data_IF_394712091436
#
_entry.id   IF_394712091436
#
_cell.length_a   1.000
_cell.length_b   1.000
_cell.length_c   1.000
_cell.angle_alpha   90.00
_cell.angle_beta   90.00
_cell.angle_gamma   90.00
#
_symmetry.space_group_name_H-M   'P 1'
#
loop_
_entity.id
_entity.type
_entity.pdbx_description
1 polymer ?
#
# COMPACT_ATOMS: atom_id res chain seq x y z
N UNK A 1 -8.67 -2.17 -4.66
CA UNK A 1 -9.32 -3.19 -4.02
C UNK A 1 -10.05 -3.49 -4.77
N UNK A 2 -10.36 -5.37 -4.58
CA UNK A 2 -11.36 -5.90 -5.01
C UNK A 2 -12.96 -5.78 -3.97
N UNK A 3 -13.93 -5.79 -4.66
CA UNK A 3 -14.76 -6.36 -4.32
C UNK A 3 -15.16 -7.43 -3.63
N UNK A 4 -15.44 -8.16 -2.85
CA UNK A 4 -15.68 -9.37 -2.69
C UNK A 4 -17.39 -9.57 -2.47
N UNK A 5 -17.87 -10.11 -3.77
CA UNK A 5 -19.32 -10.41 -3.97
C UNK A 5 -19.81 -11.86 -3.83
N UNK A 6 -20.09 -12.23 -2.93
CA UNK A 6 -21.15 -13.08 -2.87
C UNK A 6 -22.40 -13.44 -3.32
N UNK A 7 -22.84 -14.63 -3.87
CA UNK A 7 -24.17 -14.56 -4.88
C UNK A 7 -25.21 -14.60 -4.38
N UNK A 8 -25.29 -14.27 -2.74
CA UNK A 8 -26.65 -13.83 -2.34
C UNK A 8 -26.70 -12.02 -2.19
N UNK A 9 -25.81 -11.65 -2.58
CA UNK A 9 -25.24 -10.14 -2.24
C UNK A 9 -25.53 -9.02 -4.20
N UNK A 10 -25.57 -10.42 -4.65
CA UNK A 10 -25.97 -10.11 -6.28
C UNK A 10 -27.46 -9.51 -6.37
N UNK A 11 -28.34 -10.41 -5.42
CA UNK A 11 -29.68 -10.66 -5.56
C UNK A 11 -29.89 -9.37 -5.21
N UNK A 12 -29.47 -8.00 -4.15
CA UNK A 12 -29.95 -6.80 -3.33
C UNK A 12 -29.11 -6.07 -4.44
N UNK A 13 -30.43 -4.75 -4.33
CA UNK A 13 -29.57 -3.69 -4.66
C UNK A 13 -28.42 -2.77 -4.04
N UNK A 14 -27.08 -2.90 -4.54
CA UNK A 14 -26.20 -1.98 -4.20
C UNK A 14 -26.02 -0.70 -4.31
N UNK A 15 -25.91 0.31 -3.58
CA UNK A 15 -26.08 1.98 -3.84
C UNK A 15 -24.13 2.14 -3.25
N UNK A 16 -23.99 3.04 -3.94
CA UNK A 16 -22.50 3.79 -3.65
C UNK A 16 -22.41 4.91 -4.09
N UNK A 17 -21.71 6.23 -3.52
CA UNK A 17 -21.50 7.33 -4.01
C UNK A 17 -19.87 7.59 -3.90
N UNK A 18 -19.13 7.80 -4.80
CA UNK A 18 -18.15 8.34 -4.43
C UNK A 18 -17.32 9.71 -5.26
N UNK A 19 -17.12 10.44 -4.03
CA UNK A 19 -16.83 11.94 -4.70
C UNK A 19 -15.48 11.81 -4.89
N UNK A 20 -14.62 12.24 -5.82
CA UNK A 20 -12.31 12.17 -5.84
C UNK A 20 -11.81 12.93 -6.12
N UNK A 21 -11.26 13.75 -5.48
CA UNK A 21 -10.45 14.78 -6.08
C UNK A 21 -9.01 14.09 -6.09
N UNK A 22 -8.32 15.06 -7.21
CA UNK A 22 -6.71 15.06 -7.35
C UNK A 22 -6.21 15.97 -7.16
N UNK A 23 -5.44 16.12 -5.74
CA UNK A 23 -4.95 17.33 -5.53
C UNK A 23 -3.35 17.26 -5.10
N UNK A 24 -3.01 17.61 -6.41
CA UNK A 24 -1.63 17.33 -6.56
C UNK A 24 -1.26 16.13 -6.77
N UNK A 25 -0.22 15.14 -5.79
CA UNK A 25 0.35 14.21 -6.15
C UNK A 25 -0.20 13.12 -4.95
N UNK A 26 -1.36 13.67 -4.40
CA UNK A 26 -2.36 12.84 -3.59
C UNK A 26 -3.63 12.83 -3.91
N UNK A 27 -4.71 12.28 -3.41
CA UNK A 27 -5.98 12.40 -3.40
C UNK A 27 -6.84 11.97 -2.34
N UNK A 28 -8.09 12.75 -1.82
CA UNK A 28 -9.13 12.69 -1.45
C UNK A 28 -10.43 12.01 -2.24
N UNK A 29 -10.96 11.22 -1.44
CA UNK A 29 -12.69 10.61 -1.55
C UNK A 29 -13.43 11.01 -0.68
N UNK A 30 -14.64 11.28 -0.43
CA UNK A 30 -15.56 11.08 0.24
C UNK A 30 -16.34 10.10 -0.30
N UNK A 31 -16.80 8.61 0.42
CA UNK A 31 -17.49 7.59 -0.34
C UNK A 31 -18.48 7.42 0.66
N UNK A 32 -19.49 7.22 0.20
CA UNK A 32 -20.80 6.80 0.87
C UNK A 32 -21.42 5.38 0.43
N UNK A 33 -21.34 4.21 0.75
CA UNK A 33 -22.09 2.83 0.15
C UNK A 33 -22.69 1.99 1.45
N UNK A 34 -23.21 1.23 1.18
CA UNK A 34 -23.74 0.14 1.48
C UNK A 34 -22.88 -0.97 2.56
N UNK A 35 -23.01 -1.94 2.72
CA UNK A 35 -22.62 -3.19 3.48
C UNK A 35 -21.86 -3.92 2.38
N UNK A 36 -20.34 -3.95 2.56
CA UNK A 36 -19.23 -4.14 1.95
C UNK A 36 -18.36 -4.89 2.35
N UNK A 37 -17.93 -5.78 1.60
CA UNK A 37 -16.47 -6.72 1.93
C UNK A 37 -15.57 -6.33 0.81
N UNK A 38 -14.03 -5.53 1.27
CA UNK A 38 -13.14 -5.25 0.58
C UNK A 38 -11.96 -5.88 0.79
N UNK A 39 -11.54 -6.65 -0.60
CA UNK A 39 -10.02 -7.36 -0.46
C UNK A 39 -9.26 -6.71 -1.49
N UNK A 40 -8.11 -6.76 -0.89
CA UNK A 40 -6.83 -6.63 -1.00
C UNK A 40 -5.85 -7.77 -1.80
N UNK A 41 -5.95 -8.60 -2.42
CA UNK A 41 -4.87 -9.28 -1.89
C UNK A 41 -2.98 -9.33 -2.79
N UNK A 42 -2.35 -10.59 -2.58
CA UNK A 42 -1.39 -10.07 -3.10
C UNK A 42 -1.17 -10.19 -4.78
N UNK A 43 -2.18 -10.69 -5.52
CA UNK A 43 -2.72 -10.80 -6.87
C UNK A 43 -2.83 -8.99 -7.61
N UNK A 44 -3.85 -8.52 -6.25
CA UNK A 44 -4.17 -7.42 -6.82
C UNK A 44 -2.84 -6.26 -6.48
N UNK A 45 -2.20 -6.34 -5.61
CA UNK A 45 -1.06 -5.51 -5.37
C UNK A 45 0.11 -5.61 -6.22
N UNK A 46 0.50 -6.52 -7.07
CA UNK A 46 1.15 -6.80 -8.00
C UNK A 46 0.72 -6.64 -9.58
N UNK A 47 -0.45 -6.00 -9.87
CA UNK A 47 -1.42 -5.84 -11.22
C UNK A 47 -1.97 -4.34 -10.75
N UNK A 48 -2.02 -3.70 -10.01
CA UNK A 48 -2.26 -2.32 -9.87
C UNK A 48 -0.94 -1.03 -9.50
N UNK A 49 0.21 -1.78 -9.07
CA UNK A 49 1.15 -0.69 -8.68
C UNK A 49 0.82 0.16 -7.64
N UNK A 50 -0.45 0.57 -7.02
CA UNK A 50 -0.40 1.52 -6.25
C UNK A 50 0.49 1.55 -5.23
N UNK A 51 1.21 2.55 -4.93
CA UNK A 51 2.10 2.81 -3.76
C UNK A 51 2.02 3.72 -2.49
N UNK A 52 0.42 3.66 -2.25
CA UNK A 52 0.23 4.99 -1.40
C UNK A 52 -0.62 4.05 0.16
N UNK A 53 -0.28 5.19 0.96
CA UNK A 53 -1.13 5.03 2.55
C UNK A 53 -2.08 5.55 2.19
N UNK A 54 -3.51 4.86 2.61
CA UNK A 54 -4.86 5.30 2.46
C UNK A 54 -5.03 5.82 4.15
N UNK A 55 -5.24 7.19 4.54
CA UNK A 55 -5.73 7.47 5.67
C UNK A 55 -7.15 7.40 5.52
N UNK A 56 -7.96 6.25 6.24
CA UNK A 56 -9.34 5.85 5.89
C UNK A 56 -10.21 6.89 7.69
N UNK A 57 -11.11 7.83 7.55
CA UNK A 57 -12.03 8.62 8.70
C UNK A 57 -13.37 7.82 8.26
N UNK A 58 -14.09 7.44 9.51
CA UNK A 58 -15.05 6.68 9.24
C UNK A 58 -16.00 7.71 10.33
N UNK A 59 -16.99 8.56 9.15
CA UNK A 59 -17.77 9.50 9.89
C UNK A 59 -19.17 8.69 9.86
N UNK A 60 -19.43 8.03 8.78
CA UNK A 60 -20.67 7.26 9.64
C UNK A 60 -20.28 5.67 9.82
N UNK A 61 -20.82 5.08 10.21
CA UNK A 61 -20.63 3.89 10.62
C UNK A 61 -19.39 3.39 11.34
N UNK A 62 -18.53 2.27 10.87
CA UNK A 62 -17.33 2.21 11.13
C UNK A 62 -16.17 1.45 10.09
N UNK A 63 -14.57 1.56 10.58
CA UNK A 63 -13.84 0.71 9.58
C UNK A 63 -14.68 -0.92 9.44
N UNK A 64 -15.28 -1.16 10.66
CA UNK A 64 -16.23 -2.52 10.27
C UNK A 64 -14.55 -4.25 10.97
N UNK A 65 -14.55 -5.24 10.48
CA UNK A 65 -13.74 -5.61 10.64
C UNK A 65 -12.72 -6.12 9.90
N UNK A 66 -11.34 -5.65 10.27
CA UNK A 66 -10.10 -5.67 9.65
C UNK A 66 -9.64 -6.96 9.62
N UNK A 67 -9.29 -7.71 8.86
CA UNK A 67 -8.94 -9.07 9.03
C UNK A 67 -7.44 -9.22 8.87
N UNK A 68 -6.52 -9.17 9.76
CA UNK A 68 -4.73 -9.32 9.30
C UNK A 68 -4.21 -9.76 10.65
N UNK A 69 -2.70 -10.04 10.48
CA UNK A 69 -2.53 -10.62 11.85
C UNK A 69 -2.32 -10.13 12.94
N UNK A 70 -3.38 -9.17 13.46
CA UNK A 70 -3.20 -8.47 14.98
C UNK A 70 -4.81 -8.42 14.69
N UNK A 71 -5.38 -8.74 15.58
CA UNK A 71 -6.48 -8.34 16.72
C UNK A 71 -6.93 -6.73 16.82
N UNK A 72 -7.47 -6.77 15.84
CA UNK A 72 -7.95 -4.81 16.30
C UNK A 72 -9.39 -5.03 17.26
N UNK A 73 -9.41 -3.63 18.16
CA UNK A 73 -10.46 -3.04 18.82
C UNK A 73 -11.41 -3.04 17.62
N UNK A 74 -12.76 -3.19 17.31
CA UNK A 74 -13.74 -2.90 16.68
C UNK A 74 -14.09 -1.65 17.16
N UNK A 75 -13.86 -0.52 17.19
CA UNK A 75 -15.19 0.79 17.51
C UNK A 75 -16.42 0.07 16.62
N UNK A 76 -17.58 0.74 17.86
CA UNK A 76 -18.77 0.32 17.68
C UNK A 76 -19.34 1.73 16.23
N UNK A 77 -18.41 3.11 16.60
CA UNK A 77 -18.89 3.81 15.38
C UNK A 77 -17.44 4.59 15.10
N UNK A 78 -17.23 5.06 14.29
CA UNK A 78 -16.21 5.97 13.72
C UNK A 78 -14.71 5.05 13.71
N UNK A 79 -13.81 5.85 13.96
CA UNK A 79 -11.80 5.44 13.87
C UNK A 79 -11.78 6.08 12.66
N UNK A 80 -10.40 5.74 12.47
CA UNK A 80 -9.16 6.88 11.74
C UNK A 80 -8.28 5.18 11.28
N UNK A 81 -8.48 4.40 10.12
CA UNK A 81 -7.62 3.37 9.59
C UNK A 81 -6.53 3.61 8.94
N UNK A 82 -5.10 3.22 9.28
CA UNK A 82 -4.08 3.57 8.61
C UNK A 82 -4.05 1.88 7.39
N UNK A 83 -4.11 2.06 6.28
CA UNK A 83 -3.99 1.12 5.00
C UNK A 83 -2.70 0.95 4.00
N UNK A 84 -1.75 0.31 3.95
CA UNK A 84 -0.85 0.60 2.98
C UNK A 84 -1.64 -0.35 2.07
N UNK A 85 -1.44 0.18 0.38
CA UNK A 85 -1.84 -0.10 -0.14
C UNK A 85 -0.65 -1.06 -1.03
N UNK A 86 0.41 -1.53 -0.52
CA UNK A 86 1.47 -2.56 -0.87
C UNK A 86 1.44 -3.66 0.08
N UNK A 87 0.09 -3.89 0.93
CA UNK A 87 -0.22 -4.60 1.81
C UNK A 87 -1.30 -5.44 1.32
N UNK A 88 -1.45 -6.94 2.29
CA UNK A 88 -2.95 -7.32 1.57
C UNK A 88 -3.24 -6.83 2.93
N UNK A 89 -4.98 -6.89 2.60
CA UNK A 89 -5.75 -6.42 3.82
C UNK A 89 -7.32 -6.85 2.99
N UNK A 90 -8.26 -6.97 4.30
CA UNK A 90 -9.52 -7.92 3.76
C UNK A 90 -10.33 -6.82 4.99
N UNK A 91 -11.30 -6.47 4.88
CA UNK A 91 -12.09 -5.07 5.23
C UNK A 91 -13.41 -5.83 5.42
N UNK A 92 -14.83 -5.89 6.34
CA UNK A 92 -15.99 -6.12 6.25
C UNK A 92 -16.77 -5.32 6.69
N UNK A 93 -17.53 -4.83 6.63
CA UNK A 93 -18.03 -3.44 7.13
C UNK A 93 -19.38 -3.11 6.25
N UNK A 94 -20.16 -2.55 7.40
CA UNK A 94 -21.74 -2.29 7.35
C UNK A 94 -21.58 -0.82 6.45
N UNK A 95 -23.13 -0.60 5.76
CA UNK A 95 -23.06 0.61 5.40
C UNK A 95 -22.55 1.65 6.31
N UNK A 96 -21.16 2.76 5.70
CA UNK A 96 -20.23 3.34 5.90
C UNK A 96 -20.33 4.86 5.20
N UNK A 97 -20.23 6.29 5.50
CA UNK A 97 -19.49 7.44 4.94
C UNK A 97 -18.09 7.14 5.42
N UNK A 98 -17.20 6.99 4.63
CA UNK A 98 -14.97 7.24 4.71
C UNK A 98 -14.91 8.32 4.38
N UNK A 99 -14.20 9.25 4.79
CA UNK A 99 -12.89 10.14 3.78
C UNK A 99 -11.87 9.24 4.01
N UNK A 100 -11.18 9.57 2.57
CA UNK A 100 -10.04 8.72 2.52
C UNK A 100 -8.57 9.73 1.94
N UNK A 101 -7.63 9.80 2.45
CA UNK A 101 -6.90 10.57 2.03
C UNK A 101 -5.77 9.32 1.31
N UNK A 102 -5.42 9.77 0.09
CA UNK A 102 -4.33 8.96 -0.41
C UNK A 102 -3.33 9.27 -0.68
N UNK A 103 -2.19 9.26 0.00
CA UNK A 103 -0.75 9.56 -0.05
C UNK A 103 0.02 8.61 -0.49
N UNK A 104 1.03 9.00 -1.35
CA UNK A 104 2.19 8.88 -1.67
C UNK A 104 3.39 8.07 -0.78
N UNK A 105 3.44 7.26 -0.95
CA UNK A 105 4.84 6.22 0.07
C UNK A 105 5.68 7.47 0.54
N UNK A 106 6.31 7.69 -0.37
CA UNK A 106 7.37 8.78 -0.51
C UNK A 106 7.21 10.04 0.81
N UNK A 107 6.03 10.42 0.36
CA UNK A 107 5.25 11.55 1.19
C UNK A 107 5.48 11.03 3.15
N UNK A 108 4.57 9.95 2.92
CA UNK A 108 4.36 9.30 3.92
C UNK A 108 5.50 8.87 4.74
N UNK A 109 6.30 8.46 4.00
CA UNK A 109 7.31 7.69 4.79
C UNK A 109 8.15 8.59 5.56
N UNK A 110 7.98 9.90 4.56
CA UNK A 110 8.83 11.37 5.46
C UNK A 110 8.14 12.16 6.60
N UNK A 111 6.66 12.15 6.87
CA UNK A 111 6.32 12.50 8.02
C UNK A 111 5.88 11.53 9.05
N UNK A 112 5.64 10.05 8.74
CA UNK A 112 5.33 8.87 9.34
C UNK A 112 6.21 7.40 8.83
N UNK A 113 7.29 7.40 9.47
CA UNK A 113 8.21 6.33 8.95
C UNK A 113 7.67 4.74 9.80
N UNK A 114 6.45 4.78 10.76
CA UNK A 114 5.80 3.89 11.44
C UNK A 114 4.88 3.51 10.45
N UNK A 115 4.79 3.81 9.43
CA UNK A 115 2.98 3.86 8.36
C UNK A 115 3.10 2.58 8.25
N UNK A 116 4.08 2.15 7.82
CA UNK A 116 4.28 0.35 7.44
C UNK A 116 3.76 -0.73 8.41
N UNK A 117 4.29 -0.48 9.68
CA UNK A 117 3.91 -1.58 10.93
C UNK A 117 2.66 -0.95 11.42
N UNK A 118 2.11 0.01 11.21
CA UNK A 118 0.68 0.94 11.35
C UNK A 118 -0.48 0.50 10.20
N UNK A 119 -0.22 -0.21 9.48
CA UNK A 119 -1.05 -1.32 8.29
C UNK A 119 -2.73 -2.20 9.26
N UNK A 120 -3.67 -1.75 8.66
CA UNK A 120 -4.58 -2.39 9.58
C UNK A 120 -4.86 -1.55 10.75
N UNK A 121 -4.31 -0.93 11.28
CA UNK A 121 -4.31 -0.28 12.76
C UNK A 121 -5.85 0.91 12.71
N UNK A 122 -6.45 0.51 13.64
CA UNK A 122 -7.54 1.39 13.52
C UNK A 122 -7.47 1.83 15.34
N UNK A 123 -7.38 3.99 14.99
CA UNK A 123 -7.47 4.12 16.00
C UNK A 123 -8.83 5.00 16.79
N UNK A 124 -9.21 5.17 17.83
CA UNK A 124 -10.56 5.26 18.10
C UNK A 124 -10.40 7.22 17.96
N UNK A 125 -11.88 7.46 18.04
CA UNK A 125 -11.69 9.37 17.94
C UNK A 125 -11.91 9.90 19.07
N UNK A 126 -11.76 9.69 19.87
CA UNK A 126 -11.74 9.83 21.66
C UNK A 126 -10.87 10.97 22.28
N UNK A 127 -9.50 11.13 21.69
CA UNK A 127 -9.05 12.21 21.89
C UNK A 127 -9.30 13.40 21.28
N UNK A 128 -8.94 14.94 21.83
CA UNK A 128 -8.96 15.64 20.87
C UNK A 128 -8.40 16.18 20.05
N UNK A 129 -6.67 15.26 20.09
CA UNK A 129 -6.46 15.95 18.77
C UNK A 129 -6.79 14.33 17.61
N UNK A 130 -7.84 13.18 17.89
CA UNK A 130 -8.49 12.50 16.64
C UNK A 130 -9.44 13.37 16.46
N UNK A 131 -10.38 13.59 17.11
CA UNK A 131 -11.54 14.73 17.37
C UNK A 131 -11.23 15.88 16.08
N UNK A 132 -9.87 16.60 16.25
CA UNK A 132 -9.77 17.33 15.73
C UNK A 132 -9.42 17.35 14.37
N UNK A 133 -8.69 16.17 14.13
CA UNK A 133 -8.71 15.41 12.43
C UNK A 133 -10.04 15.12 11.62
N UNK A 134 -10.52 14.74 12.59
CA UNK A 134 -11.66 13.71 12.35
C UNK A 134 -12.80 15.55 11.44
N UNK A 135 -12.81 16.83 12.45
CA UNK A 135 -13.18 17.82 11.99
C UNK A 135 -12.83 18.28 11.03
N UNK A 136 -11.72 17.81 10.83
CA UNK A 136 -10.74 18.83 9.95
C UNK A 136 -10.97 18.29 8.44
N UNK A 137 -11.02 16.94 8.73
CA UNK A 137 -11.44 16.09 7.27
C UNK A 137 -12.83 15.93 6.78
N UNK A 138 -13.66 16.60 7.63
CA UNK A 138 -15.09 16.88 7.34
C UNK A 138 -15.27 18.24 6.58
N UNK A 139 -14.63 18.76 7.66
CA UNK A 139 -14.64 20.74 6.85
C UNK A 139 -13.85 20.27 5.41
N UNK A 140 -12.96 19.46 5.14
CA UNK A 140 -12.08 19.08 3.93
C UNK A 140 -13.47 18.72 2.67
N UNK A 141 -13.87 17.45 3.70
CA UNK A 141 -14.61 17.42 2.45
C UNK A 141 -16.19 17.95 1.54
N UNK A 142 -16.48 19.17 2.86
CA UNK A 142 -17.53 19.80 2.48
C UNK A 142 -16.76 21.27 1.68
N UNK A 143 -15.49 21.22 1.62
CA UNK A 143 -15.56 22.93 1.09
C UNK A 143 -14.48 22.42 -0.06
N UNK A 144 -13.68 21.65 -0.28
CA UNK A 144 -13.10 20.84 -1.32
C UNK A 144 -13.73 21.40 -2.88
N UNK A 145 -14.89 21.55 -2.99
CA UNK A 145 -15.21 21.61 -4.21
C UNK A 145 -15.41 23.30 -4.66
N UNK A 146 -14.89 24.01 -3.91
CA UNK A 146 -14.99 25.61 -4.00
C UNK A 146 -13.51 26.09 -3.80
N UNK A 147 -12.80 25.36 -3.16
CA UNK A 147 -11.47 25.73 -2.72
C UNK A 147 -10.46 26.25 -4.56
N UNK A 148 -9.99 27.04 -4.19
CA UNK A 148 -8.31 27.30 -4.95
C UNK A 148 -7.46 25.96 -4.92
N UNK A 149 -6.96 26.00 -6.01
CA UNK A 149 -5.85 24.88 -6.02
C UNK A 149 -5.06 24.79 -5.02
N UNK A 150 -3.80 25.92 -4.62
CA UNK A 150 -3.41 26.37 -3.44
C UNK A 150 -3.95 26.01 -2.08
N UNK A 151 -5.50 26.38 -1.82
CA UNK A 151 -5.51 25.98 -0.91
C UNK A 151 -6.18 24.95 -0.20
N UNK A 152 -6.66 24.05 -1.44
CA UNK A 152 -6.93 22.55 -1.43
C UNK A 152 -5.61 21.95 -1.10
N UNK A 153 -4.41 22.11 -1.76
CA UNK A 153 -3.07 21.73 -1.25
C UNK A 153 -2.79 21.58 0.02
N UNK A 154 -2.58 22.97 0.27
CA UNK A 154 -2.60 23.32 1.86
C UNK A 154 -3.46 22.30 2.93
N UNK A 155 -4.83 22.56 2.35
CA UNK A 155 -5.64 21.51 3.51
C UNK A 155 -5.40 20.25 3.60
N UNK A 156 -5.15 20.22 2.80
CA UNK A 156 -4.81 18.52 2.24
C UNK A 156 -3.13 17.67 2.96
N UNK A 157 -2.43 18.86 3.20
CA UNK A 157 -0.97 18.38 4.03
C UNK A 157 -1.32 18.35 5.46
N UNK A 158 -1.97 19.80 5.42
CA UNK A 158 -2.71 20.41 7.32
C UNK A 158 -3.37 18.64 7.31
N UNK A 159 -4.19 18.38 6.93
CA UNK A 159 -5.52 17.08 6.88
C UNK A 159 -4.29 15.58 7.32
N UNK A 160 -3.41 15.47 6.82
CA UNK A 160 -2.65 14.17 6.82
C UNK A 160 -1.75 14.39 7.74
N UNK A 161 -0.55 15.62 8.45
CA UNK A 161 -0.09 15.58 9.53
C UNK A 161 -1.21 15.53 10.73
N UNK A 162 -2.43 16.17 10.92
CA UNK A 162 -3.47 16.19 11.72
C UNK A 162 -4.03 14.61 12.06
N UNK A 163 -3.74 13.56 10.80
CA UNK A 163 -4.57 12.18 11.30
C UNK A 163 -3.13 11.48 11.42
N UNK A 164 -2.26 11.78 10.63
CA UNK A 164 -0.56 11.24 11.87
C UNK A 164 -0.32 11.13 12.71
N UNK A 165 -0.36 12.83 12.97
CA UNK A 165 -0.78 12.42 14.78
C UNK A 165 -1.19 12.15 15.36
N UNK A 166 -2.66 11.91 15.01
CA UNK A 166 -3.84 11.35 15.88
C UNK A 166 -3.02 9.60 16.04
N UNK A 167 -2.71 8.94 14.35
CA UNK A 167 -2.18 7.66 14.48
C UNK A 167 -1.29 7.25 15.62
N UNK A 168 -0.22 7.95 15.35
CA UNK A 168 0.81 7.85 16.64
C UNK A 168 0.43 8.00 17.92
N UNK A 169 -0.39 8.49 18.33
CA UNK A 169 -0.46 8.30 19.66
C UNK A 169 -1.77 7.18 19.76
N UNK A 170 -2.48 6.99 18.51
CA UNK A 170 -3.64 5.51 19.08
C UNK A 170 -2.72 4.47 18.83
N UNK A 171 -1.64 4.22 18.26
CA UNK A 171 -1.09 3.35 18.24
C UNK A 171 -0.30 2.69 19.34
N UNK A 172 0.22 3.68 20.00
CA UNK A 172 1.12 3.23 21.69
C UNK A 172 2.80 3.61 20.57
N UNK A 173 3.18 4.34 19.67
CA UNK A 173 3.96 4.65 19.14
C UNK A 173 4.90 5.38 20.04
N UNK A 174 4.32 6.09 20.62
CA UNK A 174 5.23 6.99 21.57
C UNK A 174 6.03 6.05 22.50
N UNK A 175 5.89 5.12 23.06
CA UNK A 175 5.92 4.47 24.08
C UNK A 175 7.50 3.81 24.20
N UNK A 176 8.64 3.69 23.01
CA UNK A 176 9.75 3.42 23.68
C UNK A 176 10.86 3.96 22.27
N UNK A 177 11.20 4.93 22.82
CA UNK A 177 12.92 5.61 22.18
C UNK A 177 13.31 3.87 21.30
N UNK A 178 13.27 2.61 21.98
CA UNK A 178 13.48 1.43 21.24
C UNK A 178 12.89 0.94 20.08
N UNK A 179 11.02 0.90 20.37
CA UNK A 179 10.26 0.30 19.13
C UNK A 179 10.52 1.39 18.09
N UNK A 180 10.89 2.71 18.15
CA UNK A 180 10.94 3.86 17.10
C UNK A 180 12.26 3.38 15.95
N UNK A 181 13.30 3.24 17.25
CA UNK A 181 14.41 2.99 16.09
C UNK A 181 14.63 1.31 15.54
N UNK A 182 13.64 0.48 15.79
CA UNK A 182 13.69 -0.51 15.16
C UNK A 182 12.63 -0.38 14.23
N UNK A 183 11.28 -0.03 14.05
CA UNK A 183 10.92 0.53 13.16
C UNK A 183 11.34 1.42 11.80
N UNK A 184 11.85 2.99 12.31
CA UNK A 184 13.32 3.11 11.29
C UNK A 184 14.10 2.54 10.92
N UNK A 185 14.79 1.44 11.64
CA UNK A 185 15.52 0.28 10.73
C UNK A 185 15.17 -0.63 9.89
N UNK A 186 13.39 -0.86 10.10
CA UNK A 186 12.51 -1.88 9.56
C UNK A 186 12.49 -1.18 7.86
N UNK A 187 12.24 -0.06 7.88
CA UNK A 187 11.27 1.13 6.83
C UNK A 187 12.86 1.52 6.17
N UNK A 188 14.12 1.35 7.09
CA UNK A 188 15.00 1.40 6.10
C UNK A 188 15.74 0.58 5.24
N UNK A 189 15.35 -0.67 5.66
CA UNK A 189 15.60 -2.20 5.34
C UNK A 189 14.95 -2.33 3.89
N UNK A 190 13.58 -2.49 4.40
CA UNK A 190 12.52 -2.19 3.32
C UNK A 190 13.01 -1.26 2.09
N UNK A 191 13.41 -0.16 1.88
CA UNK A 191 13.55 0.91 1.28
C UNK A 191 14.90 0.63 0.63
N UNK A 192 15.82 0.22 1.19
CA UNK A 192 16.82 -0.23 1.03
C UNK A 192 16.64 -1.34 -0.42
N UNK A 193 16.06 -2.72 -0.44
CA UNK A 193 15.50 -3.62 -0.78
C UNK A 193 14.45 -3.24 -2.18
N UNK A 194 13.26 -2.23 -1.94
CA UNK A 194 12.60 -2.08 -2.79
C UNK A 194 12.83 -1.39 -3.41
N UNK A 195 13.96 -0.19 -3.42
CA UNK A 195 14.51 0.42 -4.58
C UNK A 195 15.17 0.09 -5.58
N UNK A 196 15.66 -1.28 -5.60
CA UNK A 196 16.58 -2.22 -6.62
C UNK A 196 16.57 -2.65 -5.99
N UNK A 197 15.25 -4.15 -6.38
CA UNK A 197 15.26 -5.83 -5.97
C UNK A 197 15.82 -6.63 -6.96
N UNK A 198 16.28 -6.09 -8.09
CA UNK A 198 17.13 -6.65 -9.11
C UNK A 198 18.70 -6.86 -8.83
N UNK A 199 19.01 -5.56 -7.94
CA UNK A 199 20.71 -5.33 -7.74
C UNK A 199 21.11 -6.58 -7.55
N UNK A 200 22.30 -6.44 -8.44
CA UNK A 200 23.21 -8.01 -8.12
C UNK A 200 23.75 -8.16 -6.99
N UNK A 201 23.81 -9.46 -6.40
CA UNK A 201 24.20 -9.29 -4.79
C UNK A 201 23.52 -8.80 -3.87
N UNK A 202 22.11 -8.28 -4.25
CA UNK A 202 21.25 -8.06 -2.72
C UNK A 202 20.97 -9.23 -1.96
N UNK A 203 21.22 -9.01 -0.63
CA UNK A 203 21.35 -10.09 0.08
C UNK A 203 21.57 -10.06 1.71
N UNK A 204 21.02 -10.56 2.51
CA UNK A 204 21.12 -10.50 4.09
C UNK A 204 22.56 -9.85 4.69
N UNK A 205 23.30 -10.67 3.87
CA UNK A 205 24.50 -9.85 4.51
C UNK A 205 24.97 -8.68 4.11
N UNK A 206 24.75 -8.30 2.31
CA UNK A 206 24.39 -6.67 2.23
C UNK A 206 24.21 -5.60 2.42
N UNK A 207 22.67 -6.20 3.33
CA UNK A 207 21.66 -5.23 4.23
C UNK A 207 22.38 -5.02 5.76
N UNK A 208 23.18 -6.30 6.15
CA UNK A 208 23.64 -6.08 7.35
C UNK A 208 24.95 -4.88 7.23
N UNK A 209 25.78 -4.72 6.19
CA UNK A 209 26.71 -4.09 6.46
C UNK A 209 26.20 -2.45 6.10
N UNK A 210 25.12 -1.81 5.39
CA UNK A 210 24.38 -0.90 4.86
C UNK A 210 24.24 -0.85 5.90
N UNK A 211 22.69 -1.59 6.87
CA UNK A 211 22.73 -0.43 8.02
C UNK A 211 23.22 -0.96 9.38
N UNK A 212 24.75 -1.31 9.12
CA UNK A 212 25.35 -1.19 10.51
C UNK A 212 24.35 -2.30 11.62
N UNK A 213 23.60 -3.07 11.57
CA UNK A 213 22.86 -3.95 12.59
C UNK A 213 23.57 -5.66 12.43
N UNK A 214 23.31 -6.55 13.91
CA UNK A 214 23.25 -7.99 13.75
C UNK A 214 22.72 -8.12 13.36
N UNK A 215 23.00 -9.92 12.71
CA UNK A 215 22.01 -10.70 12.22
C UNK A 215 20.82 -11.01 12.59
N UNK A 216 21.23 -11.30 14.14
CA UNK A 216 19.84 -11.21 15.10
C UNK A 216 18.74 -10.19 14.64
N UNK A 217 19.39 -8.98 14.58
CA UNK A 217 18.30 -7.58 14.43
C UNK A 217 17.64 -7.82 13.20
N UNK A 218 18.24 -8.47 12.63
CA UNK A 218 17.55 -8.04 10.64
C UNK A 218 16.57 -9.17 10.59
N UNK A 219 17.11 -10.65 11.21
CA UNK A 219 16.28 -11.27 11.03
C UNK A 219 14.85 -11.56 12.03
N UNK A 220 15.00 -11.08 13.24
CA UNK A 220 13.69 -10.31 14.10
C UNK A 220 13.03 -9.69 13.47
N UNK A 221 13.42 -8.36 12.61
CA UNK A 221 12.94 -7.24 12.40
C UNK A 221 11.89 -7.90 10.67
N UNK A 222 12.46 -9.09 10.21
CA UNK A 222 11.74 -9.29 9.31
C UNK A 222 11.15 -10.67 9.47
N UNK A 223 10.97 -11.35 10.76
CA UNK A 223 10.09 -12.29 10.79
C UNK A 223 8.55 -11.98 10.52
N UNK A 224 7.85 -11.46 11.45
CA UNK A 224 6.54 -10.72 10.45
C UNK A 224 6.34 -11.39 9.39
N UNK A 225 7.23 -11.35 8.10
CA UNK A 225 7.23 -11.09 6.59
C UNK A 225 7.57 -12.50 6.25
N UNK A 226 7.87 -13.46 7.23
CA UNK A 226 8.42 -14.92 6.95
C UNK A 226 9.82 -14.73 6.67
N UNK A 227 10.49 -13.91 7.08
CA UNK A 227 11.77 -13.84 7.14
C UNK A 227 12.70 -12.50 6.05
N UNK A 228 13.70 -12.19 6.24
CA UNK A 228 14.63 -11.09 5.13
C UNK A 228 14.76 -12.06 4.00
N UNK A 229 14.74 -12.99 3.62
CA UNK A 229 14.94 -13.91 2.20
C UNK A 229 13.66 -13.43 1.70
N UNK A 230 12.54 -13.59 2.58
CA UNK A 230 11.18 -14.06 2.05
C UNK A 230 10.33 -13.04 1.58
N UNK A 231 10.86 -11.62 2.21
CA UNK A 231 10.76 -10.45 1.89
C UNK A 231 12.01 -9.75 0.50
N UNK A 232 12.93 -10.41 0.03
CA UNK A 232 13.90 -9.91 -0.61
C UNK A 232 12.96 -10.37 -2.32
N UNK A 233 12.56 -11.63 -1.87
CA UNK A 233 12.19 -13.08 -3.07
C UNK A 233 10.44 -12.29 -3.31
N UNK A 234 9.50 -11.62 -2.56
CA UNK A 234 8.23 -11.03 -2.19
C UNK A 234 8.41 -10.04 -3.34
N UNK A 235 9.54 -8.90 -2.78
CA UNK A 235 9.98 -7.83 -3.59
C UNK A 235 10.24 -7.72 -5.10
N UNK A 236 11.04 -9.11 -4.99
CA UNK A 236 11.67 -9.22 -6.42
C UNK A 236 10.34 -9.67 -7.38
N UNK A 237 9.41 -10.72 -6.79
CA UNK A 237 8.04 -11.04 -7.59
C UNK A 237 7.58 -9.36 -7.84
N UNK A 238 7.07 -8.42 -7.10
CA UNK A 238 6.57 -7.51 -7.71
C UNK A 238 7.25 -6.35 -8.60
N UNK A 239 8.43 -6.76 -8.82
CA UNK A 239 8.81 -5.84 -9.68
C UNK A 239 9.00 -6.92 -11.00
N UNK A 240 8.73 -8.21 -10.85
CA UNK A 240 8.46 -8.97 -12.08
C UNK A 240 7.33 -8.25 -12.65
N UNK A 241 6.21 -8.46 -11.53
CA UNK A 241 4.40 -7.86 -12.21
C UNK A 241 4.97 -6.75 -13.06
N UNK A 242 5.55 -5.84 -12.27
CA UNK A 242 5.85 -4.40 -13.33
C UNK A 242 6.19 -4.45 -14.54
N UNK A 243 7.37 -5.27 -14.60
CA UNK A 243 7.88 -5.11 -15.29
C UNK A 243 7.45 -5.95 -16.44
N UNK A 244 6.92 -6.85 -16.50
CA UNK A 244 5.78 -7.97 -17.37
C UNK A 244 4.49 -7.28 -18.17
N UNK A 245 4.28 -5.83 -17.40
CA UNK A 245 3.19 -5.29 -17.74
C UNK A 245 3.73 -3.69 -18.77
N UNK A 246 5.06 -3.13 -18.14
CA UNK A 246 5.74 -2.30 -18.43
C UNK A 246 6.50 -2.39 -19.84
N UNK A 247 7.01 -3.73 -19.86
CA UNK A 247 8.09 -4.29 -21.04
C UNK A 247 7.60 -5.53 -21.95
N UNK A 248 6.42 -5.68 -22.41
CA UNK A 248 5.98 -6.29 -22.95
C UNK A 248 6.51 -7.15 -23.60
N UNK A 249 7.30 -6.30 -24.11
CA UNK A 249 8.07 -7.29 -25.42
C UNK A 249 9.32 -8.42 -25.24
N UNK A 250 9.42 -7.95 -23.87
CA UNK A 250 10.95 -8.69 -22.76
C UNK A 250 10.25 -10.14 -22.77
N UNK A 251 11.29 -10.97 -22.68
CA UNK A 251 11.01 -12.85 -22.53
C UNK A 251 11.36 -12.96 -20.87
N UNK A 252 9.94 -13.50 -20.94
CA UNK A 252 9.74 -13.87 -19.12
C UNK A 252 10.91 -14.28 -18.79
N UNK A 253 11.35 -15.20 -19.16
CA UNK A 253 13.01 -15.68 -18.73
C UNK A 253 14.31 -13.86 -18.19
N UNK A 254 14.16 -13.24 -19.51
CA UNK A 254 15.07 -12.51 -19.19
C UNK A 254 14.74 -11.25 -17.81
N UNK A 255 13.34 -11.04 -17.99
CA UNK A 255 12.86 -10.68 -16.50
C UNK A 255 13.10 -11.08 -15.21
N UNK A 256 12.78 -12.47 -15.48
CA UNK A 256 13.16 -13.17 -14.10
C UNK A 256 14.77 -13.57 -13.63
N UNK A 257 15.66 -13.64 -14.79
CA UNK A 257 17.38 -13.46 -14.53
C UNK A 257 17.56 -12.06 -14.51
N UNK A 258 16.97 -10.73 -14.65
CA UNK A 258 16.93 -9.53 -14.28
C UNK A 258 17.03 -9.28 -13.13
N UNK A 259 15.73 -10.13 -12.69
CA UNK A 259 15.32 -9.78 -10.95
C UNK A 259 16.32 -10.79 -10.33
N UNK A 260 17.09 -11.38 -10.65
CA UNK A 260 17.79 -12.34 -9.45
C UNK A 260 17.31 -13.68 -9.30
N UNK A 261 16.67 -14.13 -10.48
CA UNK A 261 16.05 -15.67 -9.99
C UNK A 261 17.25 -16.61 -10.78
N UNK A 262 17.35 -17.41 -10.71
CA UNK A 262 18.78 -19.15 -10.76
C UNK A 262 17.88 -19.67 -12.02
N UNK A 263 16.65 -19.67 -11.99
CA UNK A 263 15.36 -20.48 -12.96
C UNK A 263 13.93 -20.06 -13.27
N UNK A 264 14.37 -19.77 -14.51
CA UNK A 264 12.79 -19.38 -14.64
C UNK A 264 11.78 -20.61 -14.35
N UNK A 265 11.71 -21.65 -13.63
CA UNK A 265 10.61 -22.81 -13.52
C UNK A 265 10.78 -22.30 -12.00
N UNK A 266 11.35 -21.98 -11.41
CA UNK A 266 11.31 -21.60 -9.64
C UNK A 266 10.63 -20.14 -10.16
N UNK A 267 10.94 -18.84 -10.60
CA UNK A 267 10.49 -17.95 -10.44
C UNK A 267 8.98 -18.10 -11.41
N UNK A 268 8.47 -18.92 -11.68
CA UNK A 268 7.04 -19.52 -12.81
C UNK A 268 6.05 -19.73 -11.21
N UNK A 269 7.09 -20.81 -10.92
CA UNK A 269 6.20 -21.36 -9.33
C UNK A 269 5.86 -20.27 -8.42
N UNK A 270 7.25 -19.72 -8.11
CA UNK A 270 7.17 -18.75 -7.12
C UNK A 270 6.03 -17.81 -7.14
N UNK A 271 6.24 -16.80 -8.48
CA UNK A 271 4.97 -15.89 -9.30
C UNK A 271 3.71 -16.20 -9.07
N UNK A 272 3.40 -17.51 -9.38
CA UNK A 272 2.01 -18.51 -9.50
C UNK A 272 1.51 -18.23 -8.10
N UNK A 273 2.36 -18.69 -7.37
CA UNK A 273 1.85 -19.19 -5.86
C UNK A 273 2.06 -17.72 -5.15
N UNK A 274 2.40 -16.74 -5.26
CA UNK A 274 2.39 -15.54 -4.58
C UNK A 274 1.37 -14.90 -5.62
N UNK A 275 1.22 -14.92 -6.67
CA UNK A 275 0.31 -13.46 -7.54
C UNK A 275 -0.73 -14.15 -7.94
N UNK A 276 -1.30 -15.64 -7.87
CA UNK A 276 -2.05 -16.40 -8.03
C UNK A 276 -2.84 -16.69 -9.86
N UNK A 277 -1.93 -16.36 -10.43
CA UNK A 277 -1.70 -16.37 -11.57
C UNK A 277 -0.31 -16.56 -12.14
N UNK A 278 -0.37 -16.94 -13.56
CA UNK A 278 1.17 -17.25 -14.37
C UNK A 278 1.97 -15.85 -14.75
N UNK A 279 3.38 -15.47 -15.38
CA UNK A 279 3.49 -14.58 -15.88
C UNK A 279 3.11 -14.46 -16.76
N UNK A 280 2.55 -15.36 -17.82
CA UNK A 280 2.10 -14.95 -18.85
C UNK A 280 0.83 -14.70 -19.15
N UNK A 281 0.10 -14.81 -17.81
CA UNK A 281 -1.22 -14.98 -17.89
C UNK A 281 -1.67 -13.09 -17.19
N UNK A 282 -1.13 -12.90 -16.69
CA UNK A 282 -0.52 -11.56 -16.20
C UNK A 282 -0.39 -10.86 -17.47
N UNK A 283 0.50 -10.92 -18.12
CA UNK A 283 1.20 -10.02 -19.31
C UNK A 283 -0.04 -9.84 -20.46
N UNK A 284 -0.82 -11.43 -20.59
CA UNK A 284 -2.12 -11.19 -21.71
C UNK A 284 -3.40 -10.43 -20.87
N UNK A 285 -3.32 -10.28 -19.83
CA UNK A 285 -4.51 -9.37 -19.24
C UNK A 285 -4.37 -8.15 -19.28
N UNK A 286 -3.01 -7.80 -18.94
CA UNK A 286 -2.35 -6.08 -18.75
C UNK A 286 -2.18 -5.41 -20.34
N UNK A 287 -2.41 -6.71 -21.26
CA UNK A 287 -1.94 -6.10 -22.53
C UNK A 287 -3.75 -6.26 -23.37
N UNK A 288 -4.89 -7.08 -22.75
CA UNK A 288 -6.18 -6.64 -23.35
C UNK A 288 -7.09 -4.98 -23.51
N UNK A 289 -7.53 -4.95 -24.69
CA UNK A 289 -7.79 -3.20 -24.19
C UNK A 289 -8.44 -2.81 -23.78
N UNK A 290 -9.40 -3.41 -23.13
CA UNK A 290 -9.75 -3.21 -21.52
C UNK A 290 -9.24 -2.49 -21.07
N UNK A 291 -8.13 -3.26 -20.43
CA UNK A 291 -7.32 -2.83 -19.10
C UNK A 291 -6.08 -2.08 -19.25
N UNK A 292 -5.86 -1.87 -20.92
CA UNK A 292 -4.73 -1.20 -21.23
C UNK A 292 -4.66 0.62 -20.73
N UNK A 293 -5.82 1.05 -21.05
CA UNK A 293 -5.99 2.82 -20.37
C UNK A 293 -5.85 2.74 -18.92
N UNK A 294 -5.99 1.61 -18.29
CA UNK A 294 -5.79 1.54 -16.60
C UNK A 294 -4.35 1.34 -16.25
N UNK A 295 -3.42 0.30 -17.27
CA UNK A 295 -2.13 0.35 -16.93
C UNK A 295 -1.53 1.62 -17.21
N UNK A 296 -1.53 2.00 -18.43
CA UNK A 296 -0.64 3.17 -18.89
C UNK A 296 -1.26 4.35 -17.87
N UNK A 297 -2.19 4.90 -17.71
CA UNK A 297 -2.24 5.54 -16.26
C UNK A 297 -1.52 5.22 -14.69
N UNK A 298 -1.54 4.75 -14.34
CA UNK A 298 -1.04 3.61 -13.22
C UNK A 298 0.64 3.89 -13.49
N UNK A 299 0.88 3.33 -14.75
CA UNK A 299 2.76 3.74 -15.13
C UNK A 299 3.49 4.97 -15.37
N UNK A 300 2.03 5.47 -16.15
CA UNK A 300 2.73 6.99 -16.20
C UNK A 300 2.89 7.78 -15.38
N UNK A 301 2.82 7.65 -13.95
CA UNK A 301 3.72 8.23 -12.67
C UNK A 301 4.87 7.70 -12.07
N UNK A 302 5.31 6.81 -13.10
CA UNK A 302 6.93 6.30 -12.53
C UNK A 302 8.01 5.91 -13.56
N UNK A 303 7.96 7.00 -14.70
CA UNK A 303 8.56 7.48 -15.71
C UNK A 303 10.28 7.25 -15.48
N UNK A 304 10.45 5.98 -15.70
CA UNK A 304 11.61 4.98 -15.52
C UNK A 304 11.83 4.17 -17.06
N UNK A 305 12.73 5.02 -18.07
CA UNK A 305 13.02 4.31 -19.02
C UNK A 305 13.30 2.92 -19.64
N UNK A 306 13.13 2.19 -20.52
CA UNK A 306 13.91 1.25 -20.53
C UNK A 306 15.44 0.59 -21.02
N UNK A 307 15.72 2.21 -21.13
CA UNK A 307 17.40 2.03 -21.19
C UNK A 307 18.06 2.20 -19.58
N UNK A 308 17.42 2.43 -18.58
CA UNK A 308 17.74 2.41 -17.36
C UNK A 308 17.73 1.01 -16.86
N UNK A 309 16.50 0.11 -17.68
CA UNK A 309 16.29 -1.22 -16.90
C UNK A 309 17.58 -1.95 -17.80
N UNK A 310 17.97 -1.71 -18.85
CA UNK A 310 19.06 -2.29 -19.55
C UNK A 310 20.09 -2.21 -18.92
N UNK A 311 20.40 -0.93 -18.16
CA UNK A 311 21.17 -0.65 -17.46
C UNK A 311 21.85 -1.45 -16.34
N UNK A 312 20.60 -1.61 -15.58
CA UNK A 312 20.39 -1.96 -14.11
C UNK A 312 20.55 -4.14 -14.67
N UNK A 313 20.21 -4.57 -15.44
CA UNK A 313 20.14 -5.83 -15.87
C UNK A 313 20.76 -6.36 -16.52
N UNK A 314 21.85 -5.64 -17.17
CA UNK A 314 22.95 -6.24 -18.26
C UNK A 314 23.95 -6.19 -17.87
N UNK A 315 24.39 -6.76 -16.82
CA UNK A 315 25.29 -7.49 -15.56
C UNK A 315 25.05 -8.90 -15.67
#
# INVERSE_FOLDING_TARGET
>A
MDLDVTRDSLLAPFHAAIDRYLIADMSFTDCRCDGVTLQRSLARISTDSARHHAIQVFVEGSAGLVVGERRNPQPRHGGILLTDLGQPIEMRREATRALSFFVPRITMDAIFMEAEAAHGRIVETDTPLSRLAVAHAVALSRDLPTMTPEAAVHAMHTGVELLVGALRRGVGLDSSARAAVRSAVLARARRLIDADPGQAGLSPTRLLSKLEISRATLYRLFEPEGGVQAYIRKSRLRAAAQDLVRYPHLAVNDIAYGLGFNSPSDFTRAFRRTLGMSPRDLRAYATDAGNRAFWQAANAVQGKDYQQWMQRHAA
#
